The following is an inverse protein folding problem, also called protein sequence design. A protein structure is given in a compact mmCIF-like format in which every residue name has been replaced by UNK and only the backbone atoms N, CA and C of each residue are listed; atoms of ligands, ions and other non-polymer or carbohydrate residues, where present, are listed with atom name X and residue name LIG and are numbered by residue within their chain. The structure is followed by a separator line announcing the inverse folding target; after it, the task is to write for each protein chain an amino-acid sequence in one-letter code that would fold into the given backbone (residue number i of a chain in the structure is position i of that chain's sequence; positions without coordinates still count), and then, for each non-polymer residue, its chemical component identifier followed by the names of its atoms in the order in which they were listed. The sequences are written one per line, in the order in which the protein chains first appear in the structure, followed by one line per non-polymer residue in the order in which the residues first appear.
data_IF_110150709935
#
_entry.id   IF_110150709935
#
_cell.length_a   1.000
_cell.length_b   1.000
_cell.length_c   1.000
_cell.angle_alpha   90.00
_cell.angle_beta   90.00
_cell.angle_gamma   90.00
#
_symmetry.space_group_name_H-M   'P 1'
#
loop_
_entity.id
_entity.type
_entity.pdbx_description
1 polymer ?
#
# COMPACT_ATOMS: atom_id res chain seq x y z
N UNK A 1 -19.23 -20.89 -11.07
CA UNK A 1 -19.73 -19.71 -11.11
C UNK A 1 -18.91 -19.02 -12.35
N UNK A 2 -19.33 -18.72 -13.40
CA UNK A 2 -18.41 -18.49 -14.69
C UNK A 2 -18.36 -16.89 -14.51
N UNK A 3 -17.60 -16.48 -13.57
CA UNK A 3 -16.97 -14.73 -14.33
C UNK A 3 -17.25 -14.88 -15.70
N UNK A 4 -18.21 -14.25 -15.72
CA UNK A 4 -17.60 -13.43 -17.45
C UNK A 4 -16.67 -12.51 -16.55
N UNK A 5 -15.59 -12.84 -17.68
CA UNK A 5 -14.52 -11.60 -17.70
C UNK A 5 -15.27 -9.96 -18.09
N UNK A 6 -16.04 -9.72 -16.76
CA UNK A 6 -16.26 -7.95 -16.85
C UNK A 6 -15.09 -7.38 -17.39
N UNK A 7 -14.66 -6.89 -18.48
CA UNK A 7 -13.95 -6.07 -19.10
C UNK A 7 -13.93 -4.68 -18.23
N UNK A 8 -13.42 -4.21 -16.95
CA UNK A 8 -13.76 -3.69 -15.82
C UNK A 8 -12.42 -2.45 -16.49
N UNK A 9 -13.36 -1.44 -17.37
CA UNK A 9 -12.81 -0.11 -17.69
C UNK A 9 -13.20 0.72 -16.98
N UNK A 10 -11.95 2.06 -17.00
CA UNK A 10 -12.28 2.87 -15.74
C UNK A 10 -11.05 3.64 -16.13
N UNK A 11 -11.17 4.73 -16.34
CA UNK A 11 -10.17 5.71 -17.11
C UNK A 11 -10.04 6.71 -16.37
N UNK A 12 -8.79 6.86 -15.32
CA UNK A 12 -8.89 7.74 -14.11
C UNK A 12 -8.19 9.12 -14.77
N UNK A 13 -8.17 9.04 -15.92
CA UNK A 13 -6.96 10.53 -16.55
C UNK A 13 -8.14 11.25 -16.87
N UNK A 14 -9.24 10.32 -17.01
CA UNK A 14 -10.66 11.21 -17.87
C UNK A 14 -11.93 11.46 -17.05
N UNK A 15 -12.38 10.31 -16.19
CA UNK A 15 -13.01 10.30 -15.53
C UNK A 15 -12.80 10.89 -14.13
N UNK A 16 -12.71 12.33 -14.16
CA UNK A 16 -12.79 13.28 -12.72
C UNK A 16 -13.50 13.60 -12.18
N UNK A 17 -14.76 12.62 -12.17
CA UNK A 17 -15.90 12.77 -11.60
C UNK A 17 -15.87 12.28 -9.90
N UNK A 18 -14.65 11.27 -9.58
CA UNK A 18 -13.80 10.39 -8.73
C UNK A 18 -13.56 11.49 -7.51
N UNK A 19 -13.09 12.73 -8.34
CA UNK A 19 -12.25 13.67 -7.23
C UNK A 19 -13.08 14.11 -6.65
N UNK A 20 -14.92 14.02 -6.71
CA UNK A 20 -15.90 15.30 -6.21
C UNK A 20 -16.02 14.52 -4.97
N UNK A 21 -15.89 14.38 -3.79
CA UNK A 21 -16.31 14.10 -2.28
C UNK A 21 -17.54 13.78 -1.73
N UNK A 22 -18.79 13.84 -2.75
CA UNK A 22 -20.11 13.57 -2.67
C UNK A 22 -20.07 12.19 -3.27
N UNK A 23 -19.63 12.46 -4.37
CA UNK A 23 -19.65 10.56 -5.38
C UNK A 23 -18.98 9.79 -4.51
N UNK A 24 -17.98 9.97 -4.19
CA UNK A 24 -17.35 9.26 -3.14
C UNK A 24 -17.69 8.85 -2.09
N UNK A 25 -18.41 9.76 -1.77
CA UNK A 25 -19.16 9.08 -0.57
C UNK A 25 -20.02 8.44 -0.30
N UNK A 26 -21.10 8.86 -1.44
CA UNK A 26 -22.24 7.54 -1.81
C UNK A 26 -21.59 6.26 -2.28
N UNK A 27 -20.84 6.40 -3.52
CA UNK A 27 -19.87 5.18 -3.53
C UNK A 27 -19.22 4.17 -2.35
N UNK A 28 -18.67 5.03 -1.25
CA UNK A 28 -18.47 4.13 0.00
C UNK A 28 -19.45 3.76 0.68
N UNK A 29 -21.14 4.38 0.60
CA UNK A 29 -21.81 3.80 1.34
C UNK A 29 -22.28 2.40 0.56
N UNK A 30 -22.60 2.35 -0.73
CA UNK A 30 -22.91 1.30 -1.61
C UNK A 30 -22.02 0.35 -1.30
N UNK A 31 -20.63 0.55 -1.40
CA UNK A 31 -19.74 -0.67 -1.10
C UNK A 31 -19.77 -1.00 0.11
N UNK A 32 -20.00 -0.33 1.41
CA UNK A 32 -20.59 -0.97 2.64
C UNK A 32 -22.01 -1.76 2.73
N UNK A 33 -22.96 -1.09 2.09
CA UNK A 33 -24.20 -1.73 1.53
C UNK A 33 -23.95 -3.03 1.17
N UNK A 34 -23.15 -3.42 -0.18
CA UNK A 34 -22.39 -4.90 -0.30
C UNK A 34 -21.70 -5.36 0.28
N UNK A 35 -21.11 -5.09 0.98
CA UNK A 35 -20.43 -5.64 2.07
C UNK A 35 -20.77 -5.74 3.28
N UNK A 36 -21.92 -5.57 3.61
CA UNK A 36 -23.05 -6.60 4.92
C UNK A 36 -23.60 -7.15 4.13
N UNK A 37 -23.72 -7.31 2.65
CA UNK A 37 -24.61 -8.44 2.78
C UNK A 37 -23.61 -9.72 1.91
N UNK A 38 -22.62 -9.71 1.57
CA UNK A 38 -21.72 -10.59 1.69
C UNK A 38 -20.71 -11.27 2.81
N UNK A 39 -20.65 -12.36 2.86
CA UNK A 39 -20.23 -13.27 3.57
C UNK A 39 -18.56 -12.48 4.31
N UNK A 40 -18.19 -12.22 5.36
CA UNK A 40 -16.99 -11.65 5.55
C UNK A 40 -15.63 -12.57 5.40
N UNK A 41 -14.42 -11.79 4.59
CA UNK A 41 -13.50 -12.59 4.12
C UNK A 41 -13.11 -13.22 4.84
N UNK A 42 -12.69 -14.34 4.61
CA UNK A 42 -11.91 -15.45 4.95
C UNK A 42 -10.46 -14.66 5.29
N UNK A 43 -10.17 -14.49 6.35
CA UNK A 43 -8.62 -13.90 7.10
C UNK A 43 -7.84 -15.10 7.31
N UNK A 44 -6.58 -15.17 6.59
CA UNK A 44 -5.52 -16.13 6.93
C UNK A 44 -5.18 -16.28 8.61
N UNK A 45 -5.60 -17.17 9.56
CA UNK A 45 -5.13 -17.20 10.55
C UNK A 45 -3.72 -16.63 10.30
N UNK A 46 -3.54 -15.93 12.02
CA UNK A 46 -1.96 -15.30 12.07
C UNK A 46 -1.45 -16.52 12.11
N UNK A 47 0.07 -16.93 11.39
CA UNK A 47 1.05 -17.65 11.45
C UNK A 47 2.16 -17.30 12.59
N UNK A 48 1.90 -18.46 13.37
CA UNK A 48 3.07 -18.15 14.36
C UNK A 48 4.91 -17.97 13.82
N UNK A 49 4.76 -16.54 14.15
CA UNK A 49 6.89 -16.55 13.60
C UNK A 49 7.39 -17.91 14.67
N UNK A 50 8.53 -18.02 14.22
CA UNK A 50 10.18 -18.61 14.54
C UNK A 50 9.33 -19.51 15.34
N UNK A 51 8.39 -20.90 14.75
CA UNK A 51 7.77 -22.30 14.65
C UNK A 51 9.52 -23.28 14.73
N UNK A 52 10.30 -23.05 14.13
CA UNK A 52 11.53 -23.58 14.38
C UNK A 52 12.30 -23.40 15.63
N UNK A 53 12.72 -22.13 15.60
CA UNK A 53 13.55 -21.45 16.75
C UNK A 53 12.69 -21.22 18.37
N UNK A 54 12.95 -22.28 19.24
CA UNK A 54 11.49 -21.86 20.48
C UNK A 54 12.35 -20.45 21.08
N UNK A 55 13.58 -20.33 21.01
CA UNK A 55 14.31 -19.27 21.65
C UNK A 55 13.75 -17.56 20.94
N UNK A 56 13.89 -17.54 19.78
CA UNK A 56 12.75 -16.43 18.99
C UNK A 56 11.55 -16.39 19.38
N UNK A 57 11.19 -18.17 19.53
CA UNK A 57 9.28 -17.96 19.82
C UNK A 57 9.28 -17.23 21.22
N UNK A 58 10.20 -17.61 22.02
CA UNK A 58 9.83 -17.59 23.84
C UNK A 58 10.32 -15.69 23.97
N UNK A 59 11.32 -15.14 22.49
CA UNK A 59 11.71 -13.48 22.84
C UNK A 59 10.59 -12.99 22.23
N UNK A 60 9.85 -13.58 20.99
CA UNK A 60 8.30 -12.93 20.44
C UNK A 60 7.36 -12.69 21.87
N UNK A 61 7.16 -14.01 22.08
CA UNK A 61 5.84 -13.69 23.15
C UNK A 61 6.36 -13.31 24.45
N UNK A 62 7.54 -12.79 24.74
CA UNK A 62 7.95 -12.18 25.95
C UNK A 62 7.94 -10.54 25.24
N UNK A 63 7.86 -9.92 24.09
CA UNK A 63 7.76 -8.33 23.85
C UNK A 63 6.68 -8.42 23.09
N UNK A 64 5.34 -9.65 23.17
CA UNK A 64 4.49 -9.22 22.46
C UNK A 64 3.20 -8.89 23.62
N UNK A 65 3.70 -10.12 24.69
CA UNK A 65 3.54 -9.32 26.41
C UNK A 65 3.75 -8.04 27.04
N UNK A 66 4.74 -7.69 26.61
CA UNK A 66 5.01 -6.29 27.08
C UNK A 66 6.32 -6.56 27.74
N UNK A 67 6.58 -7.66 28.14
CA UNK A 67 7.52 -7.82 29.46
C UNK A 67 8.93 -7.34 29.14
N UNK A 68 9.82 -6.30 29.86
CA UNK A 68 10.95 -5.53 29.62
C UNK A 68 11.88 -7.06 29.57
N UNK A 69 13.12 -6.46 29.15
CA UNK A 69 14.53 -7.49 29.46
C UNK A 69 14.90 -7.47 30.82
N UNK A 70 15.25 -8.69 31.11
CA UNK A 70 15.36 -8.78 32.51
C UNK A 70 17.07 -7.81 32.70
N UNK A 71 17.54 -6.84 33.74
CA UNK A 71 18.55 -6.06 33.54
C UNK A 71 19.60 -7.10 33.45
N UNK A 72 20.63 -6.44 32.68
CA UNK A 72 22.13 -7.08 32.52
C UNK A 72 22.69 -7.20 34.18
N UNK A 73 23.19 -8.00 34.52
CA UNK A 73 24.21 -8.63 35.83
C UNK A 73 25.33 -7.08 35.54
N UNK A 74 25.34 -5.65 36.01
CA UNK A 74 26.88 -4.82 35.93
C UNK A 74 27.77 -5.57 37.11
N UNK A 75 26.98 -6.06 38.34
CA UNK A 75 28.08 -6.65 38.92
C UNK A 75 29.31 -7.03 38.84
N UNK A 76 29.13 -8.42 37.77
CA UNK A 76 30.24 -9.10 37.77
C UNK A 76 31.79 -7.85 36.95
N UNK A 77 30.84 -6.79 36.46
CA UNK A 77 31.79 -6.03 35.37
C UNK A 77 32.87 -5.00 36.45
N UNK A 78 32.29 -5.27 37.64
CA UNK A 78 33.13 -4.23 38.77
C UNK A 78 33.87 -4.98 39.97
N UNK A 79 34.79 -4.38 40.29
CA UNK A 79 35.33 -4.45 41.36
C UNK A 79 35.33 -4.57 42.61
N UNK A 80 34.41 -4.41 43.30
CA UNK A 80 33.66 -4.69 44.52
C UNK A 80 34.42 -5.62 45.71
N UNK A 81 35.17 -4.71 46.77
CA UNK A 81 35.54 -5.83 47.70
C UNK A 81 34.12 -6.50 48.16
N UNK A 82 34.43 -7.78 49.12
CA UNK A 82 33.28 -8.16 50.02
C UNK A 82 32.14 -6.83 50.79
N UNK A 83 31.31 -7.28 50.77
CA UNK A 83 30.55 -6.63 52.34
C UNK A 83 31.53 -6.38 53.47
N UNK A 84 31.11 -5.30 54.08
CA UNK A 84 31.68 -5.46 55.59
C UNK A 84 30.85 -6.78 56.63
N UNK A 85 29.82 -6.67 56.15
CA UNK A 85 29.55 -7.71 56.92
C UNK A 85 29.88 -9.09 56.57
N UNK A 86 30.23 -9.75 55.48
CA UNK A 86 30.87 -11.00 54.92
C UNK A 86 32.66 -10.89 54.96
N UNK A 87 33.40 -9.73 54.99
CA UNK A 87 34.44 -9.39 55.35
C UNK A 87 35.09 -10.47 56.61
N UNK A 88 34.32 -10.50 57.32
CA UNK A 88 34.60 -11.01 58.74
C UNK A 88 34.48 -12.89 58.87
N UNK A 89 33.53 -13.65 58.02
CA UNK A 89 33.11 -14.66 58.86
C UNK A 89 32.96 -15.76 57.16
N UNK A 90 33.06 -15.10 55.99
CA UNK A 90 32.24 -15.65 54.25
C UNK A 90 34.20 -15.90 54.07
N UNK A 91 34.78 -17.16 53.88
CA UNK A 91 35.87 -17.20 52.82
C UNK A 91 35.69 -17.67 51.71
N UNK A 92 34.56 -18.05 51.43
CA UNK A 92 34.14 -18.46 50.09
C UNK A 92 33.63 -16.92 49.10
N UNK A 93 33.23 -15.73 50.17
CA UNK A 93 32.71 -14.38 49.62
C UNK A 93 34.25 -13.88 49.19
N UNK A 94 35.48 -14.26 49.70
CA UNK A 94 36.91 -13.50 49.36
C UNK A 94 37.48 -14.24 47.79
N UNK A 95 36.72 -15.80 48.02
CA UNK A 95 37.25 -16.44 46.94
C UNK A 95 36.81 -16.09 45.43
N UNK A 96 34.90 -15.74 45.91
CA UNK A 96 34.34 -15.48 44.53
C UNK A 96 35.08 -13.82 44.31
N UNK A 97 35.24 -13.17 44.89
CA UNK A 97 36.02 -11.49 44.56
C UNK A 97 37.39 -11.32 44.00
N UNK A 98 37.95 -12.48 44.29
CA UNK A 98 39.47 -12.82 43.61
C UNK A 98 39.82 -14.00 42.33
N UNK A 99 38.27 -14.48 42.19
CA UNK A 99 38.34 -15.14 41.06
C UNK A 99 37.45 -14.34 39.89
N UNK A 100 36.60 -13.26 40.30
CA UNK A 100 36.44 -11.87 39.41
C UNK A 100 37.27 -10.98 39.06
N UNK A 101 37.82 -10.82 39.99
CA UNK A 101 39.37 -10.26 40.05
C UNK A 101 40.33 -10.46 38.80
N UNK A 102 40.75 -11.75 38.86
CA UNK A 102 41.29 -12.54 37.94
C UNK A 102 40.82 -12.66 36.42
N UNK A 103 39.47 -12.84 36.66
CA UNK A 103 38.95 -12.63 35.91
C UNK A 103 38.70 -11.31 35.15
N UNK A 104 39.11 -10.49 35.24
CA UNK A 104 39.13 -8.64 34.82
C UNK A 104 40.18 -8.71 34.29
N UNK A 105 41.39 -9.10 35.17
CA UNK A 105 42.67 -8.94 34.43
C UNK A 105 42.57 -9.69 33.44
N UNK A 106 42.23 -10.59 32.95
CA UNK A 106 42.16 -11.29 31.90
C UNK A 106 41.70 -10.38 30.57
N UNK A 107 40.38 -10.13 30.97
CA UNK A 107 39.60 -8.78 30.40
C UNK A 107 40.36 -8.11 29.90
N UNK A 108 40.91 -7.07 31.21
CA UNK A 108 41.80 -6.02 30.34
C UNK A 108 42.99 -6.49 29.42
N UNK A 109 43.77 -7.56 29.90
CA UNK A 109 44.81 -7.88 28.58
C UNK A 109 44.30 -8.25 27.64
N UNK A 110 43.34 -9.12 27.31
CA UNK A 110 42.13 -8.72 25.52
C UNK A 110 42.16 -7.53 25.32
N UNK A 111 41.70 -6.69 25.75
CA UNK A 111 40.85 -5.04 25.47
C UNK A 111 42.35 -4.78 25.25
N UNK A 112 42.91 -4.60 25.84
CA UNK A 112 44.63 -4.52 25.48
C UNK A 112 44.76 -4.72 23.92
N UNK A 113 45.04 -6.04 23.75
CA UNK A 113 45.27 -6.59 22.56
C UNK A 113 44.19 -5.92 21.29
N UNK A 114 43.22 -6.53 21.30
CA UNK A 114 41.90 -5.70 20.92
C UNK A 114 42.23 -4.25 20.66
N UNK A 115 42.49 -3.31 21.44
CA UNK A 115 42.60 -1.71 21.12
C UNK A 115 44.22 -1.71 19.95
N UNK A 116 45.26 -2.22 20.62
CA UNK A 116 46.17 -2.58 19.44
C UNK A 116 45.76 -3.00 17.78
N UNK A 117 44.88 -3.76 17.85
CA UNK A 117 44.24 -4.76 16.58
C UNK A 117 43.58 -3.28 15.97
N UNK A 118 42.51 -2.82 16.83
CA UNK A 118 41.95 -1.31 16.26
C UNK A 118 42.62 -0.58 15.79
N UNK A 119 43.82 -0.16 16.93
CA UNK A 119 44.60 1.04 16.42
C UNK A 119 45.37 0.84 15.19
N UNK A 120 45.93 -0.15 14.72
CA UNK A 120 46.36 -0.73 13.39
C UNK A 120 45.96 -1.00 12.29
N UNK A 121 44.31 -1.70 12.79
CA UNK A 121 43.42 -1.80 11.41
C UNK A 121 42.29 -1.29 10.85
N UNK A 122 41.86 -0.79 12.10
CA UNK A 122 40.58 -0.04 12.25
C UNK A 122 40.09 0.84 11.55
N UNK A 123 40.54 2.08 11.24
CA UNK A 123 40.93 3.11 10.25
C UNK A 123 40.60 2.62 8.53
N UNK A 124 41.06 1.67 8.42
CA UNK A 124 41.07 1.04 6.85
C UNK A 124 39.85 -0.42 7.12
N UNK A 125 39.93 -0.89 7.86
CA UNK A 125 38.66 -1.43 7.77
C UNK A 125 37.55 -0.58 7.56
N UNK A 126 37.54 0.22 9.12
CA UNK A 126 35.99 1.81 8.53
C UNK A 126 35.94 1.92 7.24
N UNK A 127 37.05 2.59 6.72
CA UNK A 127 37.12 2.90 5.39
C UNK A 127 36.75 2.10 3.81
N UNK A 128 37.26 0.74 4.19
CA UNK A 128 36.47 -0.24 3.21
C UNK A 128 35.04 -0.31 3.43
N UNK A 129 34.55 -0.47 5.03
CA UNK A 129 33.25 -0.15 5.01
C UNK A 129 32.50 0.51 4.53
N UNK A 130 33.02 1.69 4.80
CA UNK A 130 32.45 2.89 4.18
C UNK A 130 32.45 2.66 2.66
N UNK A 131 33.39 2.87 2.35
CA UNK A 131 33.60 1.91 0.46
C UNK A 131 32.27 1.36 -0.05
N UNK A 132 32.42 0.47 0.64
CA UNK A 132 31.29 -1.19 0.36
C UNK A 132 29.68 -0.24 0.65
N UNK A 133 29.36 0.35 1.52
CA UNK A 133 27.75 0.83 1.97
C UNK A 133 27.91 2.17 0.82
N UNK A 134 28.74 2.93 0.42
CA UNK A 134 29.09 4.17 -0.38
C UNK A 134 28.34 2.92 -1.70
N UNK A 135 29.08 1.98 -2.58
CA UNK A 135 28.56 1.30 -3.61
C UNK A 135 27.38 0.41 -3.20
N UNK A 136 26.64 -0.02 -1.98
CA UNK A 136 25.86 -0.39 -2.26
C UNK A 136 24.59 0.51 -2.17
N UNK A 137 24.50 1.53 -1.18
CA UNK A 137 23.82 3.07 -1.57
C UNK A 137 23.62 3.36 -3.16
N UNK A 138 24.60 3.53 -4.00
CA UNK A 138 24.49 4.31 -5.41
C UNK A 138 23.86 2.80 -5.95
N UNK A 139 24.06 1.93 -5.79
CA UNK A 139 22.97 0.84 -5.83
C UNK A 139 21.43 0.59 -5.89
N UNK A 140 21.21 1.28 -4.95
CA UNK A 140 20.20 1.20 -4.05
C UNK A 140 19.16 2.26 -5.32
N UNK A 141 20.02 3.31 -5.44
CA UNK A 141 19.51 5.05 -5.58
C UNK A 141 19.19 4.92 -7.03
N UNK A 142 20.20 3.97 -7.95
CA UNK A 142 20.14 3.69 -9.33
C UNK A 142 18.88 2.40 -9.63
N UNK A 143 18.67 2.08 -8.57
CA UNK A 143 17.14 1.17 -9.09
C UNK A 143 16.36 1.54 -8.67
N UNK A 144 16.08 2.73 -7.30
CA UNK A 144 15.01 3.70 -7.16
C UNK A 144 14.65 4.71 -8.52
N UNK A 145 15.69 5.12 -9.10
CA UNK A 145 15.64 6.12 -10.32
C UNK A 145 15.11 5.17 -11.45
N UNK A 146 15.60 3.96 -11.17
CA UNK A 146 14.79 2.93 -12.71
C UNK A 146 13.66 2.54 -12.35
N UNK A 147 13.12 2.55 -11.29
CA UNK A 147 11.68 2.03 -10.83
C UNK A 147 10.71 3.50 -10.95
N UNK A 148 11.60 4.74 -10.92
CA UNK A 148 10.65 6.00 -10.80
C UNK A 148 10.40 6.09 -12.19
N UNK A 149 11.37 6.23 -13.39
CA UNK A 149 11.59 6.27 -14.91
C UNK A 149 10.38 5.10 -15.45
N UNK A 150 10.60 3.95 -15.10
CA UNK A 150 9.80 2.76 -15.22
C UNK A 150 8.02 3.60 -14.86
N UNK A 151 8.21 3.54 -14.06
CA UNK A 151 6.41 4.04 -13.22
C UNK A 151 6.34 5.32 -14.32
N UNK A 152 7.04 6.31 -14.43
CA UNK A 152 6.34 7.18 -14.76
C UNK A 152 6.35 7.11 -16.48
N UNK A 153 7.26 6.09 -17.17
CA UNK A 153 7.03 6.24 -18.43
C UNK A 153 5.56 5.35 -18.79
N UNK A 154 5.47 4.31 -17.69
CA UNK A 154 3.91 3.59 -17.67
C UNK A 154 2.75 4.55 -17.40
N UNK A 155 2.97 5.85 -16.77
CA UNK A 155 1.69 6.53 -16.22
C UNK A 155 1.77 7.60 -17.64
N UNK A 156 2.64 7.56 -18.21
CA UNK A 156 2.62 8.52 -19.30
C UNK A 156 1.94 7.72 -20.65
N UNK A 157 2.09 6.45 -20.76
CA UNK A 157 1.49 5.32 -22.12
C UNK A 157 0.62 5.73 -21.43
N UNK A 158 -0.42 4.86 -20.38
CA UNK A 158 -1.69 4.93 -19.71
C UNK A 158 -2.55 6.01 -19.90
N UNK A 159 -1.95 7.62 -19.83
CA UNK A 159 -2.67 8.61 -19.82
C UNK A 159 -2.49 9.19 -21.23
N UNK A 160 -1.57 8.47 -22.17
CA UNK A 160 -1.83 8.56 -23.73
C UNK A 160 -2.87 7.48 -24.52
N UNK A 161 -3.11 6.48 -24.06
CA UNK A 161 -3.92 5.40 -24.37
C UNK A 161 -5.42 5.73 -23.76
N UNK A 162 -5.35 6.23 -22.93
CA UNK A 162 -7.04 6.56 -21.92
C UNK A 162 -7.16 8.24 -22.57
N UNK A 163 -6.50 8.79 -23.07
CA UNK A 163 -6.63 10.54 -23.51
C UNK A 163 -7.25 10.15 -24.93
N UNK A 164 -6.81 9.02 -26.28
CA UNK A 164 -7.05 8.66 -27.53
C UNK A 164 -8.65 7.88 -27.27
N UNK A 165 -8.53 6.92 -25.94
CA UNK A 165 -9.76 6.46 -25.64
C UNK A 165 -10.87 7.32 -25.49
N UNK A 166 -10.54 8.40 -24.44
CA UNK A 166 -11.53 9.27 -24.58
C UNK A 166 -12.06 10.30 -25.09
N UNK A 167 -11.45 10.50 -26.41
CA UNK A 167 -11.83 10.83 -27.83
C UNK A 167 -12.50 10.32 -28.63
N UNK A 168 -12.14 9.41 -28.64
CA UNK A 168 -13.77 8.44 -29.59
C UNK A 168 -14.49 7.90 -28.71
N UNK A 169 -14.49 8.10 -27.24
CA UNK A 169 -15.65 7.84 -26.11
C UNK A 169 -16.54 9.45 -26.97
N UNK A 170 -15.99 10.58 -26.74
CA UNK A 170 -16.68 11.67 -27.01
C UNK A 170 -17.13 11.76 -28.27
N UNK A 171 -16.81 11.29 -29.25
CA UNK A 171 -17.12 11.19 -30.50
C UNK A 171 -18.32 10.75 -30.59
N UNK A 172 -17.93 9.21 -30.31
CA UNK A 172 -19.78 8.31 -30.15
C UNK A 172 -20.42 8.88 -29.14
N UNK A 173 -20.45 9.34 -28.30
CA UNK A 173 -21.18 10.24 -27.32
C UNK A 173 -21.93 11.14 -28.17
N UNK A 174 -21.50 12.12 -28.93
CA UNK A 174 -22.12 13.02 -29.94
C UNK A 174 -22.81 12.79 -31.23
N UNK A 175 -22.14 11.08 -32.03
CA UNK A 175 -22.97 10.82 -32.82
C UNK A 175 -24.35 10.14 -32.33
N UNK A 176 -24.03 9.71 -31.34
CA UNK A 176 -25.40 9.04 -30.48
C UNK A 176 -26.37 10.43 -30.14
N UNK A 177 -25.85 11.14 -29.86
CA UNK A 177 -26.98 12.18 -29.37
C UNK A 177 -27.53 12.94 -30.27
N UNK A 178 -27.18 12.98 -31.18
CA UNK A 178 -27.62 13.36 -33.02
C UNK A 178 -28.10 12.55 -33.12
N UNK A 179 -28.11 11.29 -33.10
CA UNK A 179 -28.90 10.65 -33.79
C UNK A 179 -30.11 10.16 -32.90
N UNK A 180 -30.12 10.35 -31.87
CA UNK A 180 -31.45 10.57 -30.91
C UNK A 180 -31.74 11.68 -31.11
N UNK A 181 -31.12 12.93 -30.99
CA UNK A 181 -32.20 14.50 -31.43
C UNK A 181 -32.83 13.63 -33.28
N UNK A 182 -32.30 13.75 -33.99
CA UNK A 182 -32.92 13.04 -35.23
C UNK A 182 -34.44 12.07 -35.11
N UNK A 183 -33.80 11.31 -34.31
CA UNK A 183 -35.07 10.35 -34.04
C UNK A 183 -35.81 11.18 -33.30
N UNK A 184 -36.00 12.14 -32.39
CA UNK A 184 -36.78 13.23 -32.01
C UNK A 184 -37.59 14.05 -33.04
N UNK A 185 -36.50 14.75 -34.18
CA UNK A 185 -37.31 15.19 -34.96
C UNK A 185 -38.21 14.92 -36.07
N UNK A 186 -37.85 13.75 -36.71
CA UNK A 186 -38.32 12.98 -37.06
C UNK A 186 -39.66 12.36 -36.71
N UNK A 187 -40.16 12.02 -35.57
CA UNK A 187 -41.01 11.95 -34.53
C UNK A 187 -41.72 12.93 -34.68
N UNK A 188 -41.06 14.02 -34.15
CA UNK A 188 -42.30 15.35 -34.04
C UNK A 188 -42.60 15.77 -35.81
N UNK A 189 -42.10 15.82 -36.98
CA UNK A 189 -42.53 15.52 -37.96
C UNK A 189 -43.43 14.74 -38.58
N UNK A 190 -43.21 13.87 -38.48
CA UNK A 190 -44.64 12.69 -38.26
C UNK A 190 -45.42 12.93 -38.02
N UNK A 191 -45.46 13.83 -36.61
CA UNK A 191 -46.54 14.17 -35.78
C UNK A 191 -47.35 15.03 -36.38
N UNK A 192 -46.68 16.08 -37.15
CA UNK A 192 -47.11 17.37 -37.61
C UNK A 192 -47.84 16.46 -38.86
N UNK A 193 -47.13 15.98 -39.47
CA UNK A 193 -47.94 15.86 -40.68
C UNK A 193 -48.76 14.60 -41.17
N UNK A 194 -49.01 13.98 -39.96
CA UNK A 194 -50.34 13.41 -39.47
C UNK A 194 -51.54 13.88 -39.08
N UNK A 195 -51.50 15.27 -38.01
CA UNK A 195 -52.40 16.49 -38.06
C UNK A 195 -52.53 16.98 -39.18
N UNK A 196 -51.76 16.90 -39.95
CA UNK A 196 -51.82 17.68 -41.14
C UNK A 196 -53.05 17.17 -42.53
N UNK A 197 -52.77 15.84 -42.19
CA UNK A 197 -52.99 14.45 -42.78
C UNK A 197 -54.93 14.69 -42.45
N UNK A 198 -54.80 14.84 -41.47
CA UNK A 198 -56.53 14.53 -40.54
C UNK A 198 -57.25 15.69 -40.79
N UNK A 199 -56.13 16.96 -40.60
CA UNK A 199 -57.08 17.67 -41.24
C UNK A 199 -57.62 18.14 -42.78
N UNK A 200 -56.57 17.51 -43.82
CA UNK A 200 -56.98 17.74 -44.91
C UNK A 200 -58.39 16.63 -45.26
N UNK A 201 -58.10 15.30 -44.89
CA UNK A 201 -58.97 14.30 -44.87
C UNK A 201 -60.43 14.98 -44.08
N UNK A 202 -60.43 15.78 -43.23
CA UNK A 202 -61.72 16.02 -42.33
C UNK A 202 -62.79 17.25 -43.71
N UNK A 203 -61.18 18.28 -44.44
CA UNK A 203 -61.84 18.93 -45.24
C UNK A 203 -62.65 18.17 -46.58
N UNK A 204 -61.85 17.28 -47.18
CA UNK A 204 -62.52 17.11 -48.36
C UNK A 204 -63.47 15.79 -47.75
N UNK A 205 -64.08 15.43 -46.67
CA UNK A 205 -65.18 14.84 -46.54
C UNK A 205 -65.98 15.81 -46.24
N UNK A 206 -65.69 16.75 -46.10
CA UNK A 206 -67.23 18.61 -45.84
C UNK A 206 -67.45 18.69 -47.14
N UNK A 207 -66.27 18.86 -48.54
CA UNK A 207 -66.43 19.18 -49.51
C UNK A 207 -67.10 18.11 -50.31
N UNK A 208 -66.89 16.81 -49.78
CA UNK A 208 -67.63 15.49 -50.57
C UNK A 208 -69.64 16.03 -50.15
N UNK A 209 -69.62 15.80 -48.76
CA UNK A 209 -71.15 16.36 -48.15
C UNK A 209 -71.95 17.61 -48.91
N UNK A 210 -71.31 18.28 -49.39
CA UNK A 210 -71.38 19.67 -50.37
C UNK A 210 -71.86 19.60 -51.35
N UNK A 211 -71.16 18.60 -52.29
CA UNK A 211 -71.26 17.75 -53.49
C UNK A 211 -72.31 17.04 -53.95
N UNK A 212 -73.19 16.25 -52.58
CA UNK A 212 -73.73 15.39 -53.02
C UNK A 212 -75.38 15.89 -52.78
N UNK A 213 -75.12 17.00 -52.16
CA UNK A 213 -76.76 17.48 -52.03
C UNK A 213 -77.03 19.10 -53.05
#
# INVERSE_FOLDING_TARGET
MSHSDAILDSLPYIDKEYDDPIAREQVLGLIQEEMERMPPPIIPKGTSMFKNNEILRKEYERVRAGNALPPFDVERYKLEAPSDSDIVKDVDAWKRAADNAASQLEHQGMRMENLELLQNFGANAWKLSNYQKESLLASIENATRRYEEEGTHLNKERKYEQTEAGIKLRDLEERWNEGVRQCIEIQVANSQLKYEIEALEKQLEKTSQVSEK
#
